data_IF_981896926493
#
_entry.id   IF_981896926493
#
_cell.length_a   1.000
_cell.length_b   1.000
_cell.length_c   1.000
_cell.angle_alpha   90.00
_cell.angle_beta   90.00
_cell.angle_gamma   90.00
#
_symmetry.space_group_name_H-M   'P 1'
#
loop_
_entity.id
_entity.type
_entity.pdbx_description
1 polymer ?
#
# COMPACT_ATOMS: atom_id res chain seq x y z
N UNK A 1 -13.47 -5.02 -5.44
CA UNK A 1 -13.31 -5.72 -6.70
C UNK A 1 -12.19 -5.30 -7.14
N UNK A 2 -11.34 -6.20 -6.91
CA UNK A 2 -9.55 -6.26 -7.79
C UNK A 2 -10.42 -6.71 -9.18
N UNK A 3 -8.76 -7.27 -10.05
CA UNK A 3 -9.15 -6.96 -11.60
C UNK A 3 -9.22 -8.89 -11.45
N UNK A 4 -9.18 -9.35 -10.68
CA UNK A 4 -9.92 -10.72 -10.84
C UNK A 4 -11.81 -11.33 -10.03
N UNK A 5 -12.04 -9.71 -10.10
CA UNK A 5 -13.75 -9.65 -9.74
C UNK A 5 -14.03 -10.24 -7.99
N UNK A 6 -12.57 -10.35 -7.09
CA UNK A 6 -12.89 -10.23 -5.89
C UNK A 6 -12.96 -9.28 -5.07
N UNK A 7 -13.97 -8.84 -4.29
CA UNK A 7 -14.47 -8.35 -3.34
C UNK A 7 -14.50 -7.67 -2.32
N UNK A 8 -13.71 -7.49 -1.84
CA UNK A 8 -13.56 -7.15 -0.44
C UNK A 8 -13.70 -5.83 0.34
N UNK A 9 -15.48 -5.64 0.15
CA UNK A 9 -16.16 -4.75 0.37
C UNK A 9 -15.69 -3.38 -0.30
N UNK A 10 -16.71 -2.83 0.43
CA UNK A 10 -16.89 -0.79 -0.42
C UNK A 10 -15.04 -0.11 0.07
N UNK A 11 -14.99 0.61 -1.20
CA UNK A 11 -13.58 1.88 -0.91
C UNK A 11 -14.13 2.22 0.53
N UNK A 12 -13.02 2.74 1.30
CA UNK A 12 -12.54 3.19 2.58
C UNK A 12 -12.30 4.93 2.33
N UNK A 13 -13.54 5.86 2.58
CA UNK A 13 -13.40 7.42 1.82
C UNK A 13 -12.39 7.88 3.72
N UNK A 14 -11.00 8.03 2.91
CA UNK A 14 -10.72 9.40 3.92
C UNK A 14 -10.10 10.75 3.31
N UNK A 15 -10.59 11.50 3.91
CA UNK A 15 -10.50 12.79 3.07
C UNK A 15 -11.65 12.93 1.50
N UNK A 16 -11.01 13.19 0.40
CA UNK A 16 -11.25 13.15 -0.82
C UNK A 16 -10.88 12.09 -1.62
N UNK A 17 -9.92 10.86 -0.93
CA UNK A 17 -9.65 9.67 -1.42
C UNK A 17 -10.30 8.82 -0.88
N UNK A 18 -10.82 7.46 -2.01
CA UNK A 18 -11.26 6.00 -1.68
C UNK A 18 -10.69 5.22 -2.40
N UNK A 19 -9.87 5.04 -0.78
CA UNK A 19 -9.02 3.86 -0.71
C UNK A 19 -10.05 2.28 -0.91
N UNK A 20 -8.51 1.25 -1.74
CA UNK A 20 -8.95 0.12 -1.25
C UNK A 20 -9.02 -0.37 -0.50
N UNK A 21 -10.15 -1.19 0.27
CA UNK A 21 -10.66 -1.87 1.21
C UNK A 21 -9.32 -3.28 1.41
N UNK A 22 -8.58 -3.61 0.73
CA UNK A 22 -7.00 -4.17 0.28
C UNK A 22 -6.09 -4.18 -0.53
N UNK A 23 -4.86 -4.70 -0.51
CA UNK A 23 -4.03 -4.52 -1.62
C UNK A 23 -4.38 -5.53 -2.46
N UNK A 24 -3.91 -5.15 -4.19
CA UNK A 24 -4.55 -5.99 -5.46
C UNK A 24 -3.56 -7.59 -4.92
N UNK A 25 -4.69 -8.40 -5.38
CA UNK A 25 -4.03 -9.79 -5.10
C UNK A 25 -4.19 -10.47 -3.93
N UNK A 26 -4.77 -9.88 -2.65
CA UNK A 26 -5.00 -10.40 -1.76
C UNK A 26 -6.36 -11.40 -2.08
N UNK A 27 -6.29 -12.24 -0.82
CA UNK A 27 -7.35 -13.00 -0.82
C UNK A 27 -7.63 -13.72 1.14
N UNK A 28 -8.61 -14.74 1.39
CA UNK A 28 -8.79 -14.65 2.38
C UNK A 28 -7.46 -15.62 3.30
N UNK A 29 -6.81 -16.51 3.00
CA UNK A 29 -5.29 -16.68 3.19
C UNK A 29 -4.17 -15.93 3.10
N UNK A 30 -4.32 -14.92 2.30
CA UNK A 30 -2.94 -14.19 2.00
C UNK A 30 -3.22 -12.47 1.97
N UNK A 31 -3.69 -11.75 2.70
CA UNK A 31 -4.04 -10.56 3.01
C UNK A 31 -2.56 -9.60 2.97
N UNK A 32 -1.76 -9.81 2.95
CA UNK A 32 -0.53 -9.16 2.21
C UNK A 32 -1.00 -8.62 0.88
N UNK A 33 -1.36 -9.56 0.08
CA UNK A 33 -1.24 -8.83 -1.17
C UNK A 33 -0.28 -9.69 -2.35
N UNK A 34 -0.31 -9.58 -3.58
CA UNK A 34 0.43 -9.42 -4.33
C UNK A 34 1.65 -8.58 -4.03
N UNK A 35 2.85 -9.25 -4.80
CA UNK A 35 3.74 -8.31 -4.93
C UNK A 35 4.17 -8.17 -7.04
N UNK A 36 4.28 -6.61 -7.33
CA UNK A 36 4.30 -6.63 -8.50
C UNK A 36 5.80 -5.86 -8.80
N UNK A 37 6.65 -6.76 -9.71
CA UNK A 37 7.73 -6.07 -10.05
C UNK A 37 7.94 -5.15 -11.06
N UNK A 38 8.90 -4.45 -11.20
CA UNK A 38 9.26 -3.84 -12.79
C UNK A 38 10.46 -4.64 -13.79
N UNK A 39 9.94 -5.66 -14.55
CA UNK A 39 10.91 -6.63 -15.14
C UNK A 39 11.50 -5.47 -16.54
N UNK A 40 10.92 -4.49 -16.95
CA UNK A 40 11.52 -3.42 -17.83
C UNK A 40 10.07 -2.20 -17.78
N UNK A 41 10.02 -1.59 -18.93
CA UNK A 41 9.57 0.06 -18.97
C UNK A 41 7.96 -0.51 -19.39
N UNK A 42 7.58 -1.88 -20.10
CA UNK A 42 6.08 -2.64 -19.98
C UNK A 42 5.94 -3.23 -18.86
N UNK A 43 6.78 -3.08 -18.00
CA UNK A 43 6.57 -3.88 -16.80
C UNK A 43 5.93 -2.60 -15.48
N UNK A 44 5.45 -1.40 -15.76
CA UNK A 44 5.18 0.00 -15.25
C UNK A 44 4.09 -0.38 -15.40
N UNK A 45 3.21 -0.31 -16.70
CA UNK A 45 1.53 -0.47 -17.15
C UNK A 45 1.40 -1.80 -16.22
N UNK A 46 2.17 -2.85 -16.20
CA UNK A 46 1.67 -4.05 -15.50
C UNK A 46 1.21 -3.65 -13.97
N UNK A 47 1.69 -2.45 -13.57
CA UNK A 47 1.20 -2.01 -12.07
C UNK A 47 0.37 -1.36 -11.74
N UNK A 48 0.39 -0.47 -13.04
CA UNK A 48 -1.35 0.76 -12.88
C UNK A 48 -2.12 -0.15 -13.47
N UNK A 49 -2.06 -1.19 -14.40
CA UNK A 49 -3.43 -2.49 -14.61
C UNK A 49 -3.78 -3.60 -13.65
N UNK A 50 -2.60 -3.10 -12.59
CA UNK A 50 -2.89 -4.14 -10.82
C UNK A 50 -4.32 -3.56 -10.65
N UNK A 51 -4.42 -1.89 -10.89
CA UNK A 51 -5.98 -1.96 -10.49
C UNK A 51 -7.05 -1.72 -11.37
N UNK A 52 -8.17 -2.46 -10.65
CA UNK A 52 -9.00 -3.05 -11.07
C UNK A 52 -9.70 -1.18 -12.22
N UNK A 53 -10.47 -1.54 -12.93
CA UNK A 53 -11.58 -0.72 -13.60
C UNK A 53 -12.05 0.51 -12.86
N UNK A 54 -11.78 2.02 -13.29
CA UNK A 54 -11.82 2.92 -12.72
C UNK A 54 -11.78 3.16 -11.04
N UNK A 55 -10.52 2.23 -10.71
CA UNK A 55 -9.37 2.85 -10.02
C UNK A 55 -8.17 2.76 -10.32
N UNK A 56 -7.05 3.55 -9.34
CA UNK A 56 -5.69 3.97 -10.49
C UNK A 56 -5.12 4.22 -9.21
N UNK A 57 -3.73 3.68 -9.24
CA UNK A 57 -2.39 4.16 -8.29
C UNK A 57 -2.68 5.06 -7.49
N UNK A 58 -2.38 5.13 -6.02
CA UNK A 58 -2.07 6.40 -5.94
C UNK A 58 -1.07 7.17 -6.13
N UNK A 59 -1.07 8.66 -5.89
CA UNK A 59 0.36 9.43 -5.91
C UNK A 59 1.01 9.76 -4.73
N UNK A 60 2.37 10.22 -4.53
CA UNK A 60 2.52 9.84 -3.04
C UNK A 60 2.14 10.93 -2.20
N UNK A 61 1.88 12.16 -2.93
CA UNK A 61 0.50 13.24 -2.00
C UNK A 61 -0.49 12.36 -1.32
N UNK A 62 -0.74 11.38 -1.63
CA UNK A 62 -2.24 11.00 -1.27
C UNK A 62 -2.15 9.51 -0.04
N UNK A 63 -0.45 9.30 -0.24
CA UNK A 63 0.12 8.47 0.88
C UNK A 63 0.30 9.52 1.81
N UNK A 64 0.81 10.86 1.95
CA UNK A 64 1.32 11.59 2.46
C UNK A 64 -0.19 12.63 2.79
N UNK A 65 -1.26 11.90 2.76
CA UNK A 65 -2.21 12.45 3.90
C UNK A 65 -2.66 11.56 4.60
N UNK A 66 -2.15 10.37 4.57
CA UNK A 66 -2.33 9.62 5.90
C UNK A 66 -1.46 9.62 6.83
N UNK A 67 -0.06 10.62 6.58
CA UNK A 67 0.98 10.22 7.79
C UNK A 67 1.19 10.62 9.22
N UNK A 68 -0.36 11.71 9.48
CA UNK A 68 -0.37 11.76 10.70
C UNK A 68 -1.44 11.22 11.54
N UNK A 69 -2.26 10.36 10.40
CA UNK A 69 -3.20 9.37 10.84
C UNK A 69 -3.07 8.04 11.74
N UNK A 70 -2.17 7.60 11.28
CA UNK A 70 -1.68 6.40 11.68
C UNK A 70 -1.69 5.84 12.61
N UNK A 71 -2.25 4.36 13.08
CA UNK A 71 -1.92 3.98 14.31
C UNK A 71 -1.21 3.53 14.93
N UNK A 72 -0.58 2.89 16.38
CA UNK A 72 0.60 1.86 16.32
C UNK A 72 0.26 0.77 15.49
N UNK A 73 1.24 -0.03 15.48
CA UNK A 73 1.42 -1.83 14.77
C UNK A 73 0.50 -1.98 15.27
N UNK A 74 -0.20 -3.39 15.02
CA UNK A 74 -1.26 -4.16 15.10
C UNK A 74 -1.55 -5.00 14.46
N UNK A 75 -2.09 -6.21 14.64
CA UNK A 75 -3.12 -7.68 14.15
C UNK A 75 -4.05 -7.09 13.61
N UNK A 76 -4.29 -7.32 12.51
CA UNK A 76 -6.06 -7.76 12.12
C UNK A 76 -5.52 -8.77 10.89
N UNK A 77 -6.72 -10.11 11.88
CA UNK A 77 -7.18 -11.21 10.97
C UNK A 77 -5.68 -12.12 10.55
N UNK A 78 -5.02 -11.69 11.52
CA UNK A 78 -3.36 -12.79 11.33
C UNK A 78 -2.40 -11.93 10.72
N UNK A 79 -2.58 -10.71 10.27
CA UNK A 79 -1.81 -9.68 9.41
C UNK A 79 -1.39 -8.78 10.43
N UNK A 80 0.04 -8.19 10.60
CA UNK A 80 0.91 -6.83 10.73
C UNK A 80 0.42 -6.12 10.23
N UNK A 81 0.15 -4.75 10.56
CA UNK A 81 -0.15 -3.83 9.31
C UNK A 81 -0.23 -2.59 10.44
N UNK A 82 -1.17 -1.49 9.74
CA UNK A 82 -1.36 -0.32 10.61
C UNK A 82 -2.57 0.27 9.70
N UNK A 83 -2.97 0.66 10.58
CA UNK A 83 -4.31 1.44 10.51
C UNK A 83 -4.32 2.98 10.64
N UNK A 84 -5.08 3.38 9.17
CA UNK A 84 -4.82 4.90 9.02
C UNK A 84 -6.21 5.09 8.71
N UNK A 85 -7.00 6.66 9.75
CA UNK A 85 -8.23 6.68 9.74
C UNK A 85 -8.33 8.51 8.99
N UNK A 86 -9.23 8.57 8.99
CA UNK A 86 -9.89 9.74 9.00
C UNK A 86 -10.05 10.71 9.57
N UNK A 87 -9.24 10.99 11.15
CA UNK A 87 -8.61 11.60 11.88
C UNK A 87 -7.51 11.06 13.09
N UNK A 88 -6.71 11.97 13.78
CA UNK A 88 -5.69 11.61 14.34
C UNK A 88 -6.80 10.53 15.91
N UNK A 89 -6.11 9.20 15.48
CA UNK A 89 -6.95 7.94 16.43
C UNK A 89 -5.67 7.78 17.40
N UNK A 90 -6.30 7.23 18.92
CA UNK A 90 -5.87 6.12 19.31
C UNK A 90 -6.26 4.53 19.50
N UNK A 91 -5.82 3.48 19.76
CA UNK A 91 -6.25 2.59 19.05
C UNK A 91 -7.44 1.88 19.25
N UNK A 92 -7.64 2.11 20.44
CA UNK A 92 -9.66 1.80 21.01
C UNK A 92 -10.31 2.77 20.01
N UNK A 93 -10.25 3.31 19.15
CA UNK A 93 -11.22 4.41 18.50
C UNK A 93 -11.81 3.12 17.45
N UNK A 94 -10.79 2.22 16.85
CA UNK A 94 -11.86 1.55 15.52
C UNK A 94 -13.44 0.77 16.21
N UNK A 95 -13.77 0.68 17.80
CA UNK A 95 -14.55 0.20 18.06
C UNK A 95 -16.13 1.76 17.64
N UNK A 96 -15.85 2.58 17.11
CA UNK A 96 -16.54 3.80 17.17
C UNK A 96 -16.98 3.93 16.02
N UNK A 97 -18.26 4.44 15.65
CA UNK A 97 -19.33 3.64 14.55
C UNK A 97 -19.13 5.26 13.96
N UNK A 98 -18.18 6.21 13.89
CA UNK A 98 -18.03 7.54 13.51
C UNK A 98 -16.58 7.47 12.64
N UNK A 99 -15.62 6.15 13.03
CA UNK A 99 -14.26 6.50 12.42
C UNK A 99 -14.39 5.24 11.72
N UNK A 100 -13.94 6.19 10.41
CA UNK A 100 -13.37 5.31 9.09
C UNK A 100 -12.29 5.19 8.96
N UNK A 101 -11.57 3.87 8.78
CA UNK A 101 -10.13 3.40 8.78
C UNK A 101 -10.10 2.51 8.06
N UNK A 102 -8.83 2.66 6.98
CA UNK A 102 -8.13 1.37 6.04
C UNK A 102 -7.05 0.67 7.32
N UNK A 103 -6.66 -0.79 6.25
CA UNK A 103 -5.27 -1.16 6.80
C UNK A 103 -4.82 -1.67 6.08
N UNK A 104 -3.69 -1.33 6.33
CA UNK A 104 -2.46 -1.08 5.62
C UNK A 104 -1.32 -2.50 5.57
N UNK A 105 -1.63 -3.45 5.65
CA UNK A 105 -0.27 -4.70 5.23
C UNK A 105 1.19 -4.69 5.53
N UNK A 106 1.73 -4.74 6.82
CA UNK A 106 3.28 -4.66 6.62
C UNK A 106 3.69 -5.76 5.69
N UNK A 107 3.56 -5.59 4.02
CA UNK A 107 4.22 -6.64 3.21
C UNK A 107 5.63 -6.62 3.13
N UNK A 108 6.28 -5.62 3.31
CA UNK A 108 7.81 -5.31 2.74
C UNK A 108 7.50 -5.37 1.15
N UNK A 109 8.96 -5.97 0.77
CA UNK A 109 9.09 -5.99 -0.23
C UNK A 109 9.73 -7.21 -0.77
N UNK A 110 9.41 -7.65 -1.84
CA UNK A 110 10.03 -9.05 -2.49
C UNK A 110 11.29 -8.52 -3.52
N UNK A 111 12.35 -8.95 -3.17
CA UNK A 111 13.09 -8.98 -4.12
C UNK A 111 13.63 -10.25 -5.15
N UNK A 112 13.69 -10.21 -6.51
CA UNK A 112 13.51 -10.91 -7.58
C UNK A 112 14.73 -12.02 -7.04
N UNK A 113 15.91 -12.11 -6.38
CA UNK A 113 16.76 -13.08 -5.49
C UNK A 113 15.82 -14.09 -4.38
N UNK A 114 14.95 -14.02 -3.87
CA UNK A 114 14.32 -13.95 -2.45
C UNK A 114 12.98 -15.09 -2.52
N UNK A 115 12.94 -15.89 -2.12
CA UNK A 115 11.52 -16.25 -1.89
C UNK A 115 10.79 -15.62 -0.82
N UNK A 116 11.36 -15.20 0.02
CA UNK A 116 11.13 -14.43 1.26
C UNK A 116 10.57 -12.98 1.68
N UNK A 117 9.76 -11.74 1.28
CA UNK A 117 9.70 -10.53 1.49
C UNK A 117 10.39 -9.89 2.48
N UNK A 118 11.49 -9.01 2.26
CA UNK A 118 12.32 -8.14 2.93
C UNK A 118 11.64 -7.51 3.86
N UNK A 119 11.60 -6.85 5.44
CA UNK A 119 10.69 -5.84 6.08
C UNK A 119 9.05 -6.79 5.99
N UNK A 120 8.93 -7.67 6.19
CA UNK A 120 7.58 -8.65 6.05
C UNK A 120 7.25 -8.37 7.55
N UNK A 121 6.12 -8.03 7.60
CA UNK A 121 5.80 -7.25 9.71
C UNK A 121 6.55 -6.43 9.94
N UNK A 122 7.09 -5.52 9.53
CA UNK A 122 8.32 -4.37 10.16
C UNK A 122 7.69 -3.60 9.20
N UNK A 123 7.54 -3.29 7.71
CA UNK A 123 7.36 -2.16 6.67
C UNK A 123 6.05 -2.71 6.15
N UNK A 124 5.41 -1.67 5.41
CA UNK A 124 4.59 -1.50 4.43
C UNK A 124 5.68 -1.03 3.37
N UNK A 125 6.11 -1.53 1.81
CA UNK A 125 5.90 -1.10 0.66
C UNK A 125 5.47 -1.42 -0.64
N UNK A 126 5.22 0.25 -0.89
CA UNK A 126 4.14 0.73 -1.93
C UNK A 126 4.54 1.18 -3.19
N UNK A 127 4.06 0.53 -4.48
CA UNK A 127 4.08 1.49 -5.71
C UNK A 127 2.89 2.72 -5.84
N UNK A 128 3.39 3.81 -5.93
CA UNK A 128 2.95 4.78 -6.21
C UNK A 128 2.78 5.45 -7.87
N UNK A 129 2.44 6.41 -8.69
CA UNK A 129 1.55 6.72 -9.93
C UNK A 129 2.69 7.74 -10.68
N UNK A 130 3.52 8.08 -9.90
CA UNK A 130 4.80 8.76 -9.75
C UNK A 130 5.73 8.09 -10.58
N UNK A 131 5.96 8.27 -12.16
CA UNK A 131 7.67 7.13 -12.26
C UNK A 131 8.33 8.76 -12.85
N UNK A 132 9.55 8.94 -12.88
CA UNK A 132 10.54 9.29 -13.58
C UNK A 132 11.50 9.30 -14.46
N UNK A 133 11.06 9.54 -15.67
CA UNK A 133 12.06 8.68 -16.54
C UNK A 133 13.53 9.76 -16.69
N UNK A 134 14.42 8.86 -15.66
CA UNK A 134 15.63 9.89 -16.83
C UNK A 134 16.39 8.65 -17.29
N UNK A 135 17.04 8.98 -18.93
CA UNK A 135 17.44 8.67 -19.82
C UNK A 135 18.25 7.59 -19.85
N UNK A 136 18.93 7.09 -18.76
CA UNK A 136 19.63 5.34 -18.10
C UNK A 136 18.61 5.01 -17.21
N UNK A 137 17.91 5.57 -16.48
CA UNK A 137 17.02 4.76 -15.51
C UNK A 137 15.78 5.44 -15.19
N UNK A 138 14.72 4.10 -15.28
CA UNK A 138 13.22 4.60 -15.01
C UNK A 138 13.49 4.77 -13.37
N UNK A 139 12.83 6.15 -12.87
CA UNK A 139 13.09 6.11 -11.16
C UNK A 139 11.18 5.79 -11.50
N UNK A 140 10.83 5.01 -9.98
CA UNK A 140 9.33 4.86 -9.96
C UNK A 140 8.94 5.34 -8.03
N UNK A 141 8.79 6.08 -8.29
CA UNK A 141 8.31 6.50 -6.44
C UNK A 141 7.86 5.55 -6.17
N UNK A 142 7.96 5.30 -4.52
CA UNK A 142 7.23 4.18 -3.38
C UNK A 142 7.22 5.05 -2.21
N UNK A 143 6.22 4.36 -1.09
CA UNK A 143 6.42 4.43 -0.36
C UNK A 143 6.19 3.54 0.26
N UNK A 144 7.34 3.70 1.44
CA UNK A 144 7.93 3.64 2.67
C UNK A 144 7.05 3.90 4.09
N UNK A 145 6.16 2.69 4.53
CA UNK A 145 5.41 2.86 5.59
C UNK A 145 6.44 2.06 6.66
N UNK A 146 7.31 2.23 7.62
CA UNK A 146 7.83 2.42 8.67
C UNK A 146 7.19 2.21 10.07
N UNK A 147 7.66 1.36 10.91
CA UNK A 147 6.60 0.92 11.78
C UNK A 147 7.84 0.55 13.05
N UNK A 148 8.26 1.50 13.61
CA UNK A 148 9.67 1.62 14.16
C UNK A 148 8.84 2.12 15.78
N UNK A 149 9.08 1.77 17.20
CA UNK A 149 8.54 1.34 18.41
C UNK A 149 7.78 2.63 18.93
N UNK A 150 6.46 3.05 18.38
CA UNK A 150 5.42 3.54 18.85
C UNK A 150 4.84 4.54 17.56
N UNK A 151 5.39 4.81 16.63
CA UNK A 151 4.17 5.32 15.68
C UNK A 151 4.18 5.05 14.52
N UNK A 152 3.74 4.50 13.01
CA UNK A 152 3.78 4.52 11.99
C UNK A 152 4.22 5.79 11.54
N UNK A 153 5.31 5.71 10.54
CA UNK A 153 5.67 6.63 9.79
C UNK A 153 5.89 6.37 8.40
N UNK A 154 5.52 7.50 7.25
CA UNK A 154 5.15 7.43 6.03
C UNK A 154 6.59 7.96 5.77
N UNK A 155 7.19 7.45 4.61
CA UNK A 155 8.80 8.14 4.01
C UNK A 155 8.50 8.19 2.51
N UNK A 156 8.27 9.33 1.91
CA UNK A 156 8.00 8.88 0.19
C UNK A 156 9.07 8.67 -0.26
N UNK A 157 10.06 7.52 -0.96
CA UNK A 157 11.31 7.75 -1.66
C UNK A 157 11.38 7.61 -3.44
N UNK A 158 12.16 8.20 -4.10
CA UNK A 158 12.54 8.49 -5.27
C UNK A 158 13.95 7.28 -5.37
N UNK A 159 13.57 5.89 -5.03
CA UNK A 159 14.31 5.00 -5.37
C UNK A 159 14.44 3.73 -5.02
N UNK A 160 13.39 3.18 -6.05
CA UNK A 160 13.41 1.68 -6.15
C UNK A 160 14.19 1.30 -7.36
N UNK A 161 15.05 0.37 -6.80
CA UNK A 161 15.78 -0.97 -7.86
C UNK A 161 14.57 -1.66 -8.54
N UNK A 162 14.67 -1.62 -10.11
CA UNK A 162 13.72 -2.91 -10.82
C UNK A 162 13.67 -3.76 -10.17
N UNK A 163 14.31 -4.28 -9.70
CA UNK A 163 14.51 -6.04 -8.52
C UNK A 163 13.58 -6.15 -7.32
N UNK A 164 13.00 -5.19 -7.35
CA UNK A 164 12.32 -5.01 -6.49
C UNK A 164 10.60 -5.20 -6.39
N UNK A 165 9.85 -6.49 -5.95
CA UNK A 165 8.49 -6.31 -5.71
C UNK A 165 7.28 -5.69 -4.58
N UNK A 166 6.76 -4.60 -5.23
CA UNK A 166 6.30 -3.77 -4.31
C UNK A 166 4.64 -4.05 -4.44
N UNK A 167 3.95 -4.16 -3.07
CA UNK A 167 2.31 -4.40 -3.04
C UNK A 167 1.86 -3.15 -4.14
N UNK A 168 0.45 -3.04 -4.20
CA UNK A 168 -0.35 -2.11 -4.98
C UNK A 168 -1.31 -2.04 -3.99
N UNK A 169 -1.87 -0.88 -3.59
CA UNK A 169 -3.08 -0.28 -2.79
C UNK A 169 -3.52 0.79 -3.49
N UNK A 170 -4.75 0.54 -4.84
CA UNK A 170 -5.75 1.39 -5.48
C UNK A 170 -6.42 2.25 -4.85
N UNK A 171 -6.69 4.01 -5.18
CA UNK A 171 -7.39 4.44 -4.84
C UNK A 171 -8.44 4.60 -5.91
N UNK A 172 -9.80 5.55 -5.73
CA UNK A 172 -10.50 6.12 -6.40
C UNK A 172 -10.39 7.87 -6.00
N UNK A 173 -10.83 8.72 -6.63
CA UNK A 173 -10.80 10.56 -6.58
C UNK A 173 -11.94 10.79 -7.62
#
# INVERSE_FOLDING_TARGET
MDKNGINFGPGIIIDDVIWAPVNCGATESEQYGKYYTLSNHRAFDDVREACPEGWQLPSCEDFLTLRERATNITINNNTKGVWFSNREVDYMDKYRKDIVAVFFPASGSMRMANDNPLGKESSGEYWTSESQFDSNAYEVSNVWLFYNTGKAAIETTLHVSYANGLSVRCVKK
#
